data_IF_409738032782
#
_entry.id   IF_409738032782
#
_cell.length_a   1.000
_cell.length_b   1.000
_cell.length_c   1.000
_cell.angle_alpha   90.00
_cell.angle_beta   90.00
_cell.angle_gamma   90.00
#
_symmetry.space_group_name_H-M   'P 1'
#
loop_
_entity.id
_entity.type
_entity.pdbx_description
1 polymer ?
#
# COMPACT_ATOMS: atom_id res chain seq x y z
N UNK A 1 -8.00 22.47 -4.20
CA UNK A 1 -6.75 21.51 -4.26
C UNK A 1 -6.54 20.35 -4.48
N UNK A 2 -6.59 19.55 -5.84
CA UNK A 2 -6.32 18.48 -5.81
C UNK A 2 -5.80 17.62 -4.28
N UNK A 3 -6.39 16.11 -4.36
CA UNK A 3 -5.50 15.60 -3.39
C UNK A 3 -5.56 14.24 -4.08
N UNK A 4 -4.22 13.80 -3.64
CA UNK A 4 -3.79 12.15 -4.18
C UNK A 4 -4.67 11.00 -3.18
N UNK A 5 -4.89 9.93 -3.81
CA UNK A 5 -5.57 8.64 -3.00
C UNK A 5 -4.28 7.49 -3.39
N UNK A 6 -3.80 7.11 -2.76
CA UNK A 6 -3.01 6.32 -3.20
C UNK A 6 -3.44 4.89 -2.90
N UNK A 7 -3.65 3.57 -3.56
CA UNK A 7 -4.56 2.43 -3.85
C UNK A 7 -3.59 1.30 -4.00
N UNK A 8 -3.27 0.77 -2.84
CA UNK A 8 -2.02 -0.07 -3.48
C UNK A 8 -3.45 -1.68 -4.10
N UNK A 9 -2.41 -2.76 -5.01
CA UNK A 9 -3.17 -3.40 -5.56
C UNK A 9 -2.17 -4.47 -5.53
N UNK A 10 -2.19 -5.34 -4.69
CA UNK A 10 -1.37 -6.18 -4.13
C UNK A 10 -2.39 -7.64 -3.18
N UNK A 11 -1.25 -8.12 -2.91
CA UNK A 11 -1.73 -9.65 -1.82
C UNK A 11 -1.04 -9.68 -0.28
N UNK A 12 -1.19 -9.75 0.46
CA UNK A 12 -1.03 -9.78 1.97
C UNK A 12 0.37 -10.01 1.66
N UNK A 13 1.31 -9.18 2.91
CA UNK A 13 2.76 -9.20 2.59
C UNK A 13 3.95 -8.60 2.02
N UNK A 14 3.09 -8.26 0.42
CA UNK A 14 4.08 -7.30 -0.17
C UNK A 14 5.05 -6.36 0.47
N UNK A 15 4.70 -6.05 1.55
CA UNK A 15 5.36 -4.87 2.41
C UNK A 15 4.62 -3.38 2.14
N UNK A 16 3.52 -3.26 1.65
CA UNK A 16 2.54 -1.71 1.56
C UNK A 16 2.46 -1.17 2.94
N UNK A 17 2.39 -1.63 3.98
CA UNK A 17 1.86 -0.85 5.44
C UNK A 17 3.49 -1.04 5.92
N UNK A 18 4.84 -1.11 5.46
CA UNK A 18 5.62 -0.67 6.05
C UNK A 18 6.17 0.24 4.74
N UNK A 19 6.16 0.30 3.44
CA UNK A 19 6.14 1.63 2.88
C UNK A 19 5.61 2.31 3.20
N UNK A 20 4.01 2.91 3.53
CA UNK A 20 3.40 3.56 3.93
C UNK A 20 3.67 4.21 5.30
N UNK A 21 4.14 3.02 6.05
CA UNK A 21 4.46 3.96 7.51
C UNK A 21 5.67 4.99 7.59
N UNK A 22 6.65 3.56 6.31
CA UNK A 22 7.97 4.62 6.11
C UNK A 22 7.42 6.31 5.46
N UNK A 23 6.46 6.20 4.52
CA UNK A 23 6.09 7.67 4.19
C UNK A 23 5.36 8.53 5.04
N UNK A 24 4.84 7.87 6.20
CA UNK A 24 4.20 8.92 6.92
C UNK A 24 5.43 9.23 7.73
N UNK A 25 5.93 8.58 8.37
CA UNK A 25 7.45 9.49 9.44
C UNK A 25 8.46 10.45 8.44
N UNK A 26 8.60 10.06 7.33
CA UNK A 26 9.05 11.23 6.17
C UNK A 26 8.19 12.37 6.17
N UNK A 27 7.33 12.05 5.90
CA UNK A 27 6.19 13.35 5.61
C UNK A 27 4.72 13.13 6.78
N UNK A 28 4.73 13.95 6.93
CA UNK A 28 3.10 13.84 7.61
C UNK A 28 2.27 14.69 7.34
N UNK A 29 2.45 15.09 6.14
CA UNK A 29 0.91 15.48 5.15
C UNK A 29 1.15 14.46 4.48
N UNK A 30 1.53 13.21 4.12
CA UNK A 30 1.11 11.93 3.61
C UNK A 30 0.39 10.88 4.50
N UNK A 31 -1.20 11.06 5.06
CA UNK A 31 -1.64 10.61 6.14
C UNK A 31 -1.94 9.00 5.46
N UNK A 32 -1.74 8.43 7.19
CA UNK A 32 -1.72 6.81 6.60
C UNK A 32 -3.01 6.19 7.18
N UNK A 33 -3.69 5.47 6.20
CA UNK A 33 -4.98 4.76 7.44
C UNK A 33 -4.89 3.32 6.83
N UNK A 34 -5.02 2.68 7.86
CA UNK A 34 -5.23 1.18 8.27
C UNK A 34 -6.33 0.48 7.65
N UNK A 35 -6.81 -0.50 7.17
CA UNK A 35 -8.18 -1.13 7.22
C UNK A 35 -7.92 -2.30 8.41
N UNK A 36 -7.21 -2.69 8.65
CA UNK A 36 -7.32 -3.62 9.64
C UNK A 36 -7.69 -3.37 11.04
N UNK A 37 -7.18 -1.54 11.30
CA UNK A 37 -7.29 -1.15 12.35
C UNK A 37 -8.61 -0.28 12.38
N UNK A 38 -9.41 0.04 11.47
CA UNK A 38 -10.82 0.41 11.21
C UNK A 38 -11.96 -0.50 11.89
N UNK A 39 -12.64 0.31 12.39
CA UNK A 39 -13.54 -0.87 12.84
C UNK A 39 -14.93 -1.32 11.72
N UNK A 40 -15.36 -1.08 10.66
CA UNK A 40 -16.13 -1.32 9.86
C UNK A 40 -15.09 -0.56 8.25
N UNK A 41 -16.13 -1.49 7.58
CA UNK A 41 -15.61 -0.54 6.20
C UNK A 41 -15.97 0.87 6.44
N UNK A 42 -17.52 1.48 7.00
CA UNK A 42 -17.76 2.48 6.57
C UNK A 42 -17.09 3.50 7.45
N UNK A 43 -16.72 3.02 8.57
CA UNK A 43 -15.62 3.65 9.60
C UNK A 43 -14.12 4.52 8.58
N UNK A 44 -13.33 2.74 7.90
CA UNK A 44 -12.53 2.93 7.13
C UNK A 44 -12.64 4.64 5.80
N UNK A 45 -13.95 4.06 5.01
CA UNK A 45 -13.78 5.31 4.22
C UNK A 45 -14.21 6.21 4.53
N UNK A 46 -15.44 6.61 6.07
CA UNK A 46 -15.14 7.50 6.58
C UNK A 46 -13.78 8.59 6.65
N UNK A 47 -12.88 7.88 7.48
CA UNK A 47 -11.34 8.09 7.66
C UNK A 47 -10.70 8.76 6.48
N UNK A 48 -11.05 8.17 5.22
CA UNK A 48 -10.36 8.51 4.20
C UNK A 48 -10.90 9.36 3.70
N UNK A 49 -12.53 9.98 3.40
CA UNK A 49 -13.10 11.12 3.20
C UNK A 49 -13.16 11.96 4.02
N UNK A 50 -12.64 12.10 5.20
CA UNK A 50 -12.26 13.09 6.58
C UNK A 50 -11.00 13.47 5.80
N UNK A 51 -9.57 12.37 5.81
CA UNK A 51 -8.53 13.04 5.30
C UNK A 51 -8.13 13.93 3.81
N UNK A 52 -9.47 13.18 2.91
CA UNK A 52 -9.19 14.25 1.84
C UNK A 52 -10.06 15.36 1.94
N UNK A 53 -10.52 15.53 2.73
CA UNK A 53 -11.57 16.40 2.80
C UNK A 53 -9.87 17.70 3.71
N UNK A 54 -9.42 17.45 4.62
CA UNK A 54 -8.18 18.39 5.10
C UNK A 54 -7.22 18.84 4.48
N UNK A 55 -7.41 20.27 4.42
CA UNK A 55 -6.24 21.03 3.77
C UNK A 55 -5.01 20.46 3.98
N UNK A 56 -4.63 20.55 5.36
CA UNK A 56 -3.08 20.39 5.80
C UNK A 56 -2.40 19.15 5.19
N UNK A 57 -3.94 17.53 4.46
CA UNK A 57 -3.10 16.52 3.99
C UNK A 57 -2.85 16.52 2.64
N UNK A 58 -1.57 16.14 2.16
CA UNK A 58 -1.38 16.36 0.86
C UNK A 58 -2.01 14.92 -0.10
N UNK A 59 -2.20 13.52 0.74
CA UNK A 59 -2.02 12.56 -0.24
C UNK A 59 -2.55 11.04 1.10
N UNK A 60 -3.48 10.79 0.88
CA UNK A 60 -3.80 9.67 1.67
C UNK A 60 -3.37 8.23 1.34
N UNK A 61 -3.06 7.38 1.92
CA UNK A 61 -2.40 6.19 1.70
C UNK A 61 -3.44 5.35 2.42
N UNK A 62 -3.95 4.64 1.12
CA UNK A 62 -4.95 4.05 1.24
C UNK A 62 -4.35 2.31 1.86
N UNK A 63 -4.41 2.11 3.11
CA UNK A 63 -3.31 0.63 3.45
C UNK A 63 -4.65 -0.94 3.66
N UNK A 64 -4.61 -0.81 2.63
CA UNK A 64 -6.11 -2.20 2.32
C UNK A 64 -4.66 -2.91 0.74
N UNK A 65 -4.90 -4.03 0.71
CA UNK A 65 -4.64 -5.16 -0.47
C UNK A 65 -5.47 -4.63 -2.05
N UNK A 66 -6.74 -4.71 -1.49
CA UNK A 66 -7.19 -4.40 -2.90
C UNK A 66 -7.18 -5.27 -4.17
N UNK A 67 -7.21 -6.54 -3.73
CA UNK A 67 -6.56 -7.76 -4.31
C UNK A 67 -8.05 -8.12 -5.07
N UNK A 68 -9.01 -7.35 -4.65
CA UNK A 68 -10.66 -8.10 -5.57
C UNK A 68 -10.67 -6.84 -6.06
N UNK A 69 -11.01 -7.09 -7.65
CA UNK A 69 -11.70 -6.11 -8.50
C UNK A 69 -12.74 -5.44 -7.62
N UNK A 70 -13.76 -6.21 -7.26
CA UNK A 70 -15.03 -5.68 -5.86
C UNK A 70 -14.57 -4.11 -5.24
N UNK A 71 -13.14 -4.29 -4.32
CA UNK A 71 -12.62 -3.89 -3.59
C UNK A 71 -12.31 -2.10 -4.54
N UNK A 72 -11.60 -2.46 -5.64
CA UNK A 72 -11.49 -1.26 -6.55
C UNK A 72 -12.56 -0.21 -7.19
N UNK A 73 -13.50 -1.21 -7.22
CA UNK A 73 -14.81 -0.61 -7.75
C UNK A 73 -15.60 0.09 -6.35
N UNK A 74 -15.38 -0.09 -5.33
CA UNK A 74 -15.87 0.69 -4.20
C UNK A 74 -15.07 1.98 -3.74
N UNK A 75 -13.69 1.78 -4.12
CA UNK A 75 -12.85 2.87 -4.09
C UNK A 75 -13.11 4.33 -5.18
N UNK A 76 -13.42 3.47 -6.42
CA UNK A 76 -13.77 4.25 -7.29
C UNK A 76 -14.79 4.60 -7.44
N UNK A 77 -16.03 4.20 -6.95
CA UNK A 77 -17.24 4.96 -6.30
C UNK A 77 -17.34 5.36 -5.35
N UNK A 78 -16.54 5.67 -4.25
CA UNK A 78 -16.69 6.21 -3.40
C UNK A 78 -15.56 7.71 -3.36
N UNK A 79 -14.58 7.63 -3.92
CA UNK A 79 -13.61 8.88 -4.14
C UNK A 79 -13.36 9.16 -5.41
N UNK A 80 -13.70 8.79 -6.89
CA UNK A 80 -13.24 9.05 -7.83
C UNK A 80 -14.14 10.58 -8.11
N UNK A 81 -13.29 11.90 -8.77
CA UNK A 81 -14.04 13.43 -8.48
C UNK A 81 -12.94 14.47 -8.90
N UNK A 82 -13.33 15.45 -9.33
CA UNK A 82 -12.59 16.17 -9.82
C UNK A 82 -11.39 16.65 -9.02
N UNK A 83 -11.83 17.01 -7.44
CA UNK A 83 -10.32 17.11 -6.40
C UNK A 83 -9.34 16.07 -5.90
N UNK A 84 -10.05 14.14 -6.26
CA UNK A 84 -9.13 13.54 -5.78
C UNK A 84 -8.42 12.59 -7.49
N UNK A 85 -7.01 12.66 -6.93
CA UNK A 85 -6.62 12.10 -8.34
C UNK A 85 -6.25 10.66 -7.57
N UNK A 86 -6.62 9.50 -8.38
CA UNK A 86 -6.69 8.23 -7.99
C UNK A 86 -5.23 7.35 -8.50
N UNK A 87 -4.63 6.98 -7.42
CA UNK A 87 -2.88 6.65 -7.87
C UNK A 87 -2.57 5.11 -7.51
N UNK A 88 -3.49 4.25 -8.64
CA UNK A 88 -2.99 2.32 -8.42
C UNK A 88 -1.34 2.37 -7.99
N UNK A 89 -0.96 1.56 -6.88
CA UNK A 89 0.26 0.96 -6.68
C UNK A 89 0.49 -0.08 -6.90
N UNK A 90 1.04 -0.76 -8.07
CA UNK A 90 1.04 -2.42 -8.66
C UNK A 90 2.08 -3.17 -7.55
N UNK A 91 1.69 -3.48 -6.76
CA UNK A 91 2.74 -4.22 -5.56
C UNK A 91 2.95 -6.08 -6.29
N UNK A 92 2.02 -5.71 -7.10
CA UNK A 92 2.08 -6.81 -7.96
C UNK A 92 2.16 -6.30 -9.42
N UNK A 93 3.77 -6.29 -9.88
CA UNK A 93 3.75 -5.86 -10.93
C UNK A 93 3.14 -6.47 -12.27
N UNK A 94 3.18 -5.27 -13.55
CA UNK A 94 2.16 -6.21 -14.53
C UNK A 94 3.30 -7.19 -15.10
N UNK A 95 2.76 -8.56 -15.78
CA UNK A 95 3.18 -9.33 -16.04
C UNK A 95 3.66 -10.19 -15.02
N UNK A 96 3.75 -9.96 -13.72
CA UNK A 96 4.06 -11.02 -12.81
C UNK A 96 2.68 -11.59 -12.07
N UNK A 97 2.73 -13.58 -12.26
CA UNK A 97 1.76 -13.49 -11.82
C UNK A 97 1.71 -13.56 -10.10
N UNK A 98 0.66 -13.47 -8.94
CA UNK A 98 0.47 -13.15 -8.16
C UNK A 98 1.28 -14.80 -7.38
N UNK A 99 1.39 -16.01 -8.10
CA UNK A 99 1.40 -17.14 -7.65
C UNK A 99 3.38 -17.18 -7.43
N UNK A 100 3.89 -16.12 -8.25
CA UNK A 100 5.27 -15.59 -7.94
C UNK A 100 5.65 -15.32 -7.10
N UNK A 101 4.75 -13.81 -6.49
CA UNK A 101 4.80 -13.49 -5.28
C UNK A 101 4.74 -14.11 -3.88
N UNK A 102 3.59 -15.00 -3.80
CA UNK A 102 3.42 -16.00 -2.89
C UNK A 102 4.95 -16.50 -2.17
N UNK A 103 6.06 -16.99 -2.92
CA UNK A 103 7.50 -17.36 -2.59
C UNK A 103 7.83 -16.21 -1.42
N UNK A 104 7.81 -15.58 -2.05
CA UNK A 104 8.34 -13.91 -1.49
C UNK A 104 8.12 -14.09 -0.48
N UNK A 105 6.49 -13.69 -0.16
CA UNK A 105 6.21 -13.29 0.87
C UNK A 105 5.85 -14.45 2.33
N UNK A 106 5.59 -15.59 1.59
CA UNK A 106 6.19 -16.83 2.53
C UNK A 106 7.39 -16.88 3.29
N UNK A 107 8.39 -16.65 2.40
CA UNK A 107 10.09 -16.49 2.60
C UNK A 107 10.56 -15.39 4.18
N UNK A 108 9.20 -13.98 3.42
CA UNK A 108 9.10 -13.21 4.90
C UNK A 108 8.47 -13.90 6.27
N UNK A 109 7.51 -14.14 5.94
CA UNK A 109 6.66 -14.78 7.09
C UNK A 109 7.59 -15.26 8.00
N UNK A 110 8.27 -16.56 7.05
CA UNK A 110 9.34 -17.76 7.67
C UNK A 110 10.39 -16.96 8.85
N UNK A 111 11.05 -16.17 7.88
CA UNK A 111 12.32 -15.32 8.70
C UNK A 111 11.64 -14.25 9.94
N UNK A 112 10.11 -13.67 10.00
CA UNK A 112 9.67 -13.12 10.67
C UNK A 112 9.43 -13.72 11.89
N UNK A 113 8.80 -14.93 11.42
CA UNK A 113 8.70 -15.48 12.35
C UNK A 113 9.98 -16.54 13.44
N UNK A 114 11.10 -15.99 12.83
CA UNK A 114 12.52 -16.57 13.60
C UNK A 114 12.93 -15.92 14.38
N UNK A 115 12.40 -14.50 14.22
CA UNK A 115 12.74 -13.28 15.11
C UNK A 115 11.76 -12.77 15.88
N UNK A 116 10.35 -13.80 16.42
CA UNK A 116 9.11 -13.21 17.11
C UNK A 116 9.44 -14.43 17.91
N UNK A 117 9.25 -14.21 19.25
CA UNK A 117 9.49 -15.47 20.58
C UNK A 117 7.64 -16.15 20.67
N UNK A 118 6.76 -15.51 19.86
CA UNK A 118 5.52 -15.61 20.09
C UNK A 118 5.04 -17.05 18.75
N UNK A 119 5.82 -16.91 17.80
CA UNK A 119 5.75 -17.86 16.22
C UNK A 119 5.98 -19.59 16.72
N UNK A 120 5.61 -19.90 18.03
CA UNK A 120 6.39 -21.24 18.21
C UNK A 120 5.28 -22.30 17.81
N UNK A 121 4.72 -22.05 16.62
CA UNK A 121 4.04 -23.48 16.19
C UNK A 121 3.57 -23.43 14.36
N UNK A 122 4.16 -24.45 14.22
CA UNK A 122 3.76 -25.54 12.74
C UNK A 122 2.66 -24.62 12.34
N UNK A 123 1.92 -24.71 13.01
CA UNK A 123 0.00 -24.22 13.08
C UNK A 123 0.19 -23.03 12.75
N UNK A 124 0.54 -22.29 12.72
CA UNK A 124 0.77 -20.85 12.28
C UNK A 124 1.36 -19.94 11.08
N UNK A 125 2.57 -21.16 10.96
CA UNK A 125 3.11 -21.08 9.67
C UNK A 125 1.96 -21.14 8.37
N UNK A 126 1.41 -22.56 8.86
CA UNK A 126 0.34 -23.22 8.43
C UNK A 126 -1.07 -22.53 7.92
N UNK A 127 -1.28 -21.25 9.46
CA UNK A 127 -2.48 -20.84 9.10
C UNK A 127 -2.17 -19.03 7.68
N UNK A 128 -0.94 -18.88 7.78
CA UNK A 128 -0.38 -17.79 7.05
C UNK A 128 -0.27 -17.84 5.48
N UNK A 129 0.10 -19.47 5.45
CA UNK A 129 0.76 -19.86 4.14
C UNK A 129 -1.55 -20.06 3.73
N UNK A 130 -2.20 -20.66 4.58
CA UNK A 130 -3.65 -20.79 4.03
C UNK A 130 -3.78 -18.92 3.34
N UNK A 131 -3.68 -18.13 4.35
CA UNK A 131 -4.02 -16.52 4.16
C UNK A 131 -3.51 -16.08 3.07
N UNK A 132 -2.13 -16.75 2.61
CA UNK A 132 -1.78 -15.96 1.64
C UNK A 132 -2.00 -16.83 0.29
N UNK A 133 -2.66 -17.93 0.11
CA UNK A 133 -2.77 -18.76 -0.53
C UNK A 133 -4.60 -18.51 -1.21
N UNK A 134 -5.08 -17.66 -0.04
CA UNK A 134 -6.74 -16.84 -0.36
C UNK A 134 -6.24 -15.88 -1.28
N UNK A 135 -5.79 -15.04 -0.94
CA UNK A 135 -4.91 -13.75 -1.38
C UNK A 135 -4.72 -13.84 -3.45
N UNK A 136 -3.91 -15.17 -2.81
CA UNK A 136 -3.14 -15.46 -4.79
C UNK A 136 -4.60 -15.75 -5.43
N UNK A 137 -4.96 -16.88 -4.79
CA UNK A 137 -6.09 -17.30 -6.20
C UNK A 137 -7.41 -16.08 -6.17
N UNK A 138 -7.44 -15.57 -5.24
CA UNK A 138 -8.76 -14.60 -5.52
C UNK A 138 -8.43 -13.12 -6.18
N UNK A 139 -6.73 -12.88 -6.29
CA UNK A 139 -6.14 -11.63 -6.88
C UNK A 139 -6.56 -11.25 -8.57
N UNK A 140 -7.49 -10.81 -8.45
CA UNK A 140 -7.66 -9.84 -9.74
C UNK A 140 -6.44 -8.78 -9.87
N UNK A 141 -5.51 -8.96 -11.28
CA UNK A 141 -4.37 -8.03 -11.58
C UNK A 141 -5.20 -6.83 -12.25
N UNK A 142 -4.84 -5.78 -12.08
CA UNK A 142 -5.11 -4.57 -12.77
C UNK A 142 -4.88 -4.84 -13.88
N UNK A 143 -6.39 -4.27 -14.50
CA UNK A 143 -6.49 -3.76 -16.16
C UNK A 143 -6.78 -2.70 -16.98
N UNK A 144 -6.30 -1.76 -17.40
CA UNK A 144 -6.09 -0.56 -17.97
C UNK A 144 -7.47 -0.33 -18.55
N UNK A 145 -8.21 -1.57 -19.47
CA UNK A 145 -8.99 -1.17 -20.54
C UNK A 145 -10.69 -2.01 -19.77
N UNK A 146 -10.56 -2.40 -18.36
CA UNK A 146 -11.65 -2.70 -17.59
C UNK A 146 -12.12 -1.14 -16.95
N UNK A 147 -13.68 -1.50 -17.26
CA UNK A 147 -14.25 0.37 -16.73
C UNK A 147 -13.91 0.95 -15.08
N UNK A 148 -13.91 -0.22 -14.32
CA UNK A 148 -13.04 0.31 -13.24
C UNK A 148 -11.49 0.71 -13.02
N UNK A 149 -10.99 -0.24 -13.24
CA UNK A 149 -9.44 0.06 -13.41
C UNK A 149 -8.90 0.74 -14.48
N UNK A 150 -9.88 1.76 -15.30
CA UNK A 150 -9.63 2.46 -16.34
C UNK A 150 -9.87 3.95 -15.57
N UNK A 151 -10.49 3.91 -14.53
CA UNK A 151 -10.58 5.16 -14.17
C UNK A 151 -9.70 5.61 -13.32
N UNK A 152 -8.42 5.01 -13.13
CA UNK A 152 -7.39 5.14 -12.21
C UNK A 152 -6.83 6.61 -12.59
N UNK A 153 -6.38 7.43 -12.48
CA UNK A 153 -5.54 8.41 -13.22
C UNK A 153 -4.31 8.36 -13.20
N UNK A 154 -3.24 7.29 -12.67
CA UNK A 154 -2.22 7.16 -13.01
C UNK A 154 -1.76 5.52 -12.17
N UNK A 155 -0.89 5.21 -12.62
CA UNK A 155 -0.26 3.81 -12.03
C UNK A 155 1.34 3.89 -11.86
N UNK A 156 1.45 3.39 -10.51
CA UNK A 156 3.20 3.02 -10.32
C UNK A 156 3.27 1.79 -10.28
N UNK A 157 3.92 1.21 -10.93
CA UNK A 157 4.65 -0.02 -10.54
C UNK A 157 5.54 -0.04 -9.63
N UNK A 158 4.99 -0.92 -8.74
CA UNK A 158 6.12 -1.53 -7.50
C UNK A 158 6.61 -1.98 -7.78
N UNK A 159 8.54 -2.69 -7.22
CA UNK A 159 9.34 -3.36 -7.11
C UNK A 159 9.01 -4.72 -6.14
N UNK A 160 8.31 -6.06 -6.60
CA UNK A 160 8.20 -7.13 -6.37
C UNK A 160 9.53 -7.96 -5.62
N UNK A 161 10.89 -7.28 -5.37
CA UNK A 161 11.58 -8.64 -5.02
C UNK A 161 11.59 -7.87 -3.51
N UNK A 162 12.63 -9.41 -3.30
CA UNK A 162 12.75 -9.67 -1.78
C UNK A 162 12.92 -8.49 -0.86
N UNK A 163 14.04 -7.41 -1.63
CA UNK A 163 14.50 -6.34 -0.69
C UNK A 163 13.63 -5.32 -1.20
N UNK A 164 12.69 -4.63 -2.07
CA UNK A 164 12.01 -3.53 -2.41
C UNK A 164 11.42 -2.38 -1.64
N UNK A 165 11.09 -2.76 -0.23
CA UNK A 165 10.50 -1.73 0.52
C UNK A 165 11.04 -0.64 0.09
N UNK A 166 11.91 -0.16 0.57
CA UNK A 166 13.08 1.67 0.10
C UNK A 166 13.02 1.67 -1.29
N UNK A 167 12.95 0.98 -2.16
CA UNK A 167 12.70 1.35 -3.56
C UNK A 167 11.30 1.79 -3.77
N UNK A 168 10.55 1.03 -3.16
CA UNK A 168 9.20 1.73 -3.01
C UNK A 168 8.88 2.86 -2.70
N UNK A 169 9.64 2.99 -1.57
CA UNK A 169 9.41 4.37 -0.96
C UNK A 169 9.71 5.10 -2.11
N UNK A 170 10.76 5.44 -2.46
CA UNK A 170 11.11 5.96 -3.73
C UNK A 170 10.43 6.08 -5.08
N UNK A 171 10.04 5.11 -5.31
CA UNK A 171 8.72 5.35 -6.37
C UNK A 171 7.85 5.95 -5.80
N UNK A 172 6.83 6.28 -5.31
CA UNK A 172 6.20 6.77 -4.77
C UNK A 172 6.77 8.35 -4.12
N UNK A 173 7.96 8.58 -4.00
CA UNK A 173 7.59 10.19 -3.63
C UNK A 173 8.60 10.63 -4.82
N UNK A 174 9.47 10.07 -5.75
CA UNK A 174 9.49 10.24 -7.29
C UNK A 174 8.20 10.58 -8.18
N UNK A 175 6.76 10.29 -7.96
CA UNK A 175 5.41 9.89 -8.31
C UNK A 175 5.08 11.32 -7.85
N UNK A 176 4.93 11.25 -6.89
CA UNK A 176 4.37 12.81 -5.96
C UNK A 176 5.28 14.16 -6.69
N UNK A 177 6.89 14.07 -6.59
CA UNK A 177 7.49 15.15 -7.48
C UNK A 177 7.36 15.18 -8.79
N UNK A 178 6.77 14.46 -9.62
CA UNK A 178 6.74 14.38 -11.11
C UNK A 178 5.88 15.61 -11.38
N UNK A 179 6.78 16.33 -12.26
CA UNK A 179 5.82 17.29 -13.41
C UNK A 179 4.73 17.00 -14.08
N UNK A 180 4.06 17.87 -13.68
CA UNK A 180 2.81 17.83 -14.17
C UNK A 180 1.11 17.23 -13.84
N UNK A 181 1.56 16.77 -12.38
CA UNK A 181 0.58 16.45 -10.83
C UNK A 181 -0.40 17.43 -10.72
N UNK A 182 -1.44 17.41 -11.26
CA UNK A 182 -2.43 17.85 -10.42
C UNK A 182 -2.48 17.60 -9.60
N UNK A 183 -2.25 19.08 -8.09
CA UNK A 183 -2.31 18.95 -6.88
C UNK A 183 -1.05 18.81 -6.43
N UNK A 184 0.19 18.83 -7.74
CA UNK A 184 1.48 19.28 -7.07
C UNK A 184 1.99 18.86 -5.11
N UNK A 185 1.90 17.45 -5.22
CA UNK A 185 2.34 17.09 -3.24
C UNK A 185 4.06 17.17 -3.53
N UNK A 186 4.49 18.26 -3.54
CA UNK A 186 5.81 19.13 -3.34
C UNK A 186 6.77 18.35 -1.68
N UNK A 187 6.76 16.51 -1.96
CA UNK A 187 8.11 16.21 -0.40
C UNK A 187 8.97 16.65 -1.05
N UNK A 188 10.06 16.75 0.08
CA UNK A 188 11.35 16.74 -0.09
C UNK A 188 11.90 16.17 -0.49
N UNK A 189 12.75 16.05 -0.96
CA UNK A 189 14.05 14.77 -1.54
C UNK A 189 14.92 14.66 -0.07
N UNK A 190 14.56 13.40 0.59
CA UNK A 190 15.59 12.72 1.50
C UNK A 190 16.46 12.01 1.43
N UNK A 191 17.10 12.42 1.77
CA UNK A 191 18.53 11.03 1.56
C UNK A 191 18.65 9.87 2.09
N UNK A 192 19.24 8.55 1.54
CA UNK A 192 18.97 7.55 0.78
C UNK A 192 19.22 6.98 3.06
N UNK A 193 20.17 7.82 3.30
CA UNK A 193 20.37 7.11 5.14
C UNK A 193 19.09 7.38 5.86
N UNK A 194 18.48 8.62 5.68
CA UNK A 194 17.35 9.01 6.25
C UNK A 194 15.65 8.08 6.11
N UNK A 195 15.62 8.08 4.87
CA UNK A 195 14.84 7.00 4.12
C UNK A 195 14.75 5.38 4.54
N UNK A 196 16.17 5.28 4.88
CA UNK A 196 16.86 3.75 5.59
C UNK A 196 16.44 3.50 6.75
N UNK A 197 16.87 4.41 7.98
CA UNK A 197 16.59 4.72 9.37
C UNK A 197 15.05 4.61 9.13
N UNK A 198 14.42 5.52 8.81
CA UNK A 198 12.73 5.13 8.88
C UNK A 198 12.33 4.49 8.33
N UNK A 199 12.82 3.25 7.54
CA UNK A 199 12.57 2.01 6.93
C UNK A 199 12.46 1.01 8.05
N UNK A 200 13.73 1.06 9.03
CA UNK A 200 14.19 0.15 9.96
C UNK A 200 12.98 0.65 11.41
N UNK A 201 13.03 2.13 11.28
CA UNK A 201 11.50 1.93 12.36
C UNK A 201 10.54 1.54 11.92
N UNK A 202 10.06 1.78 10.86
CA UNK A 202 8.71 1.00 10.39
C UNK A 202 9.18 -0.40 10.71
N UNK A 203 9.94 -0.96 10.65
CA UNK A 203 9.78 -2.40 10.91
C UNK A 203 9.61 -2.67 11.86
N UNK A 204 10.30 -2.06 12.81
CA UNK A 204 10.50 -2.36 14.67
C UNK A 204 9.28 -1.64 15.40
N UNK A 205 8.42 -1.20 14.73
CA UNK A 205 7.01 -0.95 14.85
C UNK A 205 6.29 -1.94 15.46
N UNK A 206 5.76 -2.50 16.66
CA UNK A 206 4.76 -3.35 17.62
C UNK A 206 3.57 -2.60 17.17
N UNK A 207 2.67 -3.33 16.71
CA UNK A 207 1.17 -3.32 17.18
C UNK A 207 1.03 -3.53 18.37
N UNK A 208 0.94 -2.52 19.15
CA UNK A 208 0.28 -2.03 20.45
C UNK A 208 -1.05 -3.13 20.64
N UNK A 209 -0.57 -4.57 21.18
CA UNK A 209 -2.25 -5.30 21.27
C UNK A 209 -3.01 -4.93 22.37
#
# INVERSE_FOLDING_TARGET
MTKILFVPISIVGCGKSTVFRTLRLLYPGLVHIENDRSESKAAFYGEIASALSDPSVDAVLLDRNNHLHMHRKDIVENFKGENVTLVALLFVPKGTLAQQMRGHVLGRIALRGDNHPQVKSKSDFGKAKMIVNSFVRNFAPYDAEDPVDGQFDYVVEMDGSRESSEENVRRIVRFCNGVGLPGGVSVPERSAAETRQELLRSLAYKVDE
#
